data_IF_664658072884
#
_entry.id   IF_664658072884
#
_cell.length_a   1.000
_cell.length_b   1.000
_cell.length_c   1.000
_cell.angle_alpha   90.00
_cell.angle_beta   90.00
_cell.angle_gamma   90.00
#
_symmetry.space_group_name_H-M   'P 1'
#
loop_
_entity.id
_entity.type
_entity.pdbx_description
1 polymer ?
#
# COMPACT_ATOMS: atom_id res chain seq x y z
N UNK A 1 36.65 26.50 7.05
CA UNK A 1 35.54 25.64 7.37
C UNK A 1 36.40 24.71 7.12
N UNK A 2 36.52 23.28 7.67
CA UNK A 2 37.16 22.15 7.44
C UNK A 2 36.99 21.17 7.04
N UNK A 3 35.93 20.72 7.15
CA UNK A 3 35.01 19.83 7.12
C UNK A 3 33.49 19.36 6.88
N UNK A 4 33.07 18.38 6.43
CA UNK A 4 31.48 18.49 6.01
C UNK A 4 30.70 18.31 7.34
N UNK A 5 31.41 17.16 8.31
CA UNK A 5 31.03 17.13 9.29
C UNK A 5 30.37 18.34 10.14
N UNK A 6 31.11 18.99 10.81
CA UNK A 6 31.21 20.66 10.85
C UNK A 6 29.77 21.39 10.79
N UNK A 7 29.27 20.81 9.42
CA UNK A 7 27.91 21.70 8.40
C UNK A 7 26.99 21.74 9.62
N UNK A 8 26.39 20.23 9.92
CA UNK A 8 25.17 19.68 10.87
C UNK A 8 25.18 20.73 12.33
N UNK A 9 26.86 21.08 13.32
CA UNK A 9 26.62 21.35 13.77
C UNK A 9 25.79 23.15 13.84
N UNK A 10 26.52 23.45 12.47
CA UNK A 10 25.84 25.09 12.47
C UNK A 10 24.50 25.00 12.11
N UNK A 11 24.29 24.01 11.03
CA UNK A 11 22.88 24.01 11.22
C UNK A 11 21.79 24.22 12.34
N UNK A 12 22.17 23.48 12.85
CA UNK A 12 21.52 23.10 14.62
C UNK A 12 21.60 24.12 15.43
N UNK A 13 22.70 24.93 15.42
CA UNK A 13 22.93 26.30 15.75
C UNK A 13 22.17 27.23 15.37
N UNK A 14 22.21 27.12 13.87
CA UNK A 14 21.28 28.61 13.15
C UNK A 14 20.00 28.41 13.02
N UNK A 15 19.04 27.01 13.52
CA UNK A 15 17.78 26.99 14.19
C UNK A 15 16.66 27.09 13.02
N UNK A 16 15.38 26.39 12.91
CA UNK A 16 14.22 26.98 11.82
C UNK A 16 14.33 28.60 12.18
N UNK A 17 14.48 28.82 10.78
CA UNK A 17 14.42 30.50 10.41
C UNK A 17 15.71 31.27 10.72
N UNK A 18 17.02 30.36 10.94
CA UNK A 18 17.99 31.37 10.57
C UNK A 18 18.62 31.45 9.43
N UNK A 19 19.65 31.77 10.02
CA UNK A 19 20.62 32.44 8.53
C UNK A 19 21.91 31.51 7.91
N UNK A 20 22.13 31.14 7.20
CA UNK A 20 23.67 30.46 7.40
C UNK A 20 24.76 30.83 6.18
N UNK A 21 25.78 31.53 6.32
CA UNK A 21 26.63 31.66 5.10
C UNK A 21 27.67 31.00 4.91
N UNK A 22 27.82 29.60 3.48
CA UNK A 22 28.65 28.75 3.35
C UNK A 22 29.35 29.31 2.53
N UNK A 23 31.02 29.25 2.30
CA UNK A 23 31.98 29.18 1.93
C UNK A 23 32.79 28.09 1.33
N UNK A 24 32.21 27.28 -0.18
CA UNK A 24 32.69 26.49 -0.53
C UNK A 24 33.52 26.74 -1.25
N UNK A 25 34.89 26.01 -1.15
CA UNK A 25 36.18 25.43 -2.38
C UNK A 25 35.93 24.58 -2.42
N UNK A 26 36.13 24.22 -3.59
CA UNK A 26 35.93 22.97 -4.55
C UNK A 26 38.04 22.68 -5.35
N UNK A 27 38.42 22.24 -4.62
CA UNK A 27 40.08 22.13 -5.08
C UNK A 27 40.09 21.24 -7.01
N UNK A 28 39.26 20.15 -7.00
CA UNK A 28 39.30 20.07 -8.02
C UNK A 28 38.86 20.39 -9.32
N UNK A 29 38.41 22.16 -8.96
CA UNK A 29 38.06 22.95 -10.18
C UNK A 29 38.90 23.64 -10.64
N UNK A 30 39.31 24.34 -11.64
CA UNK A 30 40.09 25.80 -11.99
C UNK A 30 39.92 26.86 -11.37
N UNK A 31 40.99 27.33 -10.99
CA UNK A 31 41.17 28.42 -9.91
C UNK A 31 40.11 29.82 -9.83
N UNK A 32 39.16 30.13 -11.33
CA UNK A 32 38.60 30.77 -11.44
C UNK A 32 37.11 30.36 -11.30
N UNK A 33 36.97 29.48 -11.12
CA UNK A 33 35.45 27.98 -10.34
C UNK A 33 35.34 27.54 -9.35
N UNK A 34 36.86 27.38 -8.52
CA UNK A 34 36.64 26.99 -6.82
C UNK A 34 36.24 27.14 -6.02
N UNK A 35 35.78 28.48 -5.84
CA UNK A 35 35.22 29.25 -5.02
C UNK A 35 34.06 29.58 -4.75
N UNK A 36 33.13 29.29 -4.21
CA UNK A 36 31.39 29.21 -3.98
C UNK A 36 31.17 29.67 -2.72
N UNK A 37 29.83 31.19 -2.83
CA UNK A 37 29.47 31.31 -1.73
C UNK A 37 27.76 30.76 -1.66
N UNK A 38 27.18 30.20 -0.77
CA UNK A 38 25.91 29.62 -0.78
C UNK A 38 25.59 30.38 0.17
N UNK A 39 24.44 31.24 0.61
CA UNK A 39 23.72 31.99 1.30
C UNK A 39 22.47 31.16 1.60
N UNK A 40 22.36 30.47 2.80
CA UNK A 40 20.80 29.73 2.69
C UNK A 40 19.93 30.88 3.81
N UNK A 41 19.41 31.85 3.57
CA UNK A 41 18.28 32.39 4.29
C UNK A 41 17.48 31.53 4.70
N UNK A 42 16.95 32.10 5.91
CA UNK A 42 14.89 31.30 6.52
C UNK A 42 15.16 30.10 5.91
N UNK A 43 16.54 29.05 7.13
CA UNK A 43 16.20 27.69 7.36
C UNK A 43 14.84 27.24 7.69
N UNK A 44 14.42 26.37 6.76
CA UNK A 44 13.02 25.82 7.22
C UNK A 44 13.27 24.61 7.71
N UNK A 45 11.89 24.46 8.34
CA UNK A 45 11.62 22.92 9.27
C UNK A 45 11.94 21.89 8.07
N UNK A 46 12.47 20.63 8.97
CA UNK A 46 12.46 19.08 7.98
C UNK A 46 11.10 19.23 7.50
N UNK A 47 11.03 18.90 6.48
CA UNK A 47 9.90 18.99 5.54
C UNK A 47 8.42 18.10 6.27
N UNK A 48 7.59 19.36 6.15
CA UNK A 48 5.82 18.51 7.12
C UNK A 48 5.59 18.22 5.75
N UNK A 49 4.59 16.74 6.57
CA UNK A 49 4.12 15.98 5.71
C UNK A 49 2.81 16.44 4.40
N UNK A 50 3.00 16.70 3.23
CA UNK A 50 2.28 17.50 2.63
C UNK A 50 0.63 16.59 1.85
N UNK A 51 -0.13 17.70 1.32
CA UNK A 51 -1.47 17.46 1.28
C UNK A 51 -1.48 16.27 0.51
N UNK A 52 0.10 16.29 -0.96
CA UNK A 52 -0.29 15.42 -1.30
C UNK A 52 0.51 13.98 -0.83
N UNK A 53 1.61 14.13 -0.12
CA UNK A 53 2.02 12.92 0.27
C UNK A 53 1.20 11.98 1.40
N UNK A 54 0.17 12.70 2.27
CA UNK A 54 -1.04 12.56 2.57
C UNK A 54 -2.09 11.37 1.30
N UNK A 55 -2.15 12.14 0.58
CA UNK A 55 -3.21 11.55 -0.94
C UNK A 55 -2.63 10.53 -1.22
N UNK A 56 -1.34 10.51 -1.62
CA UNK A 56 -0.19 8.94 -2.03
C UNK A 56 -0.19 7.94 -0.91
N UNK A 57 -0.06 8.24 0.32
CA UNK A 57 -0.57 7.51 1.59
C UNK A 57 -1.43 6.56 1.84
N UNK A 58 -2.67 7.47 1.53
CA UNK A 58 -4.13 7.20 1.60
C UNK A 58 -4.04 5.82 0.22
N UNK A 59 -3.70 6.18 -1.44
CA UNK A 59 -3.86 5.55 -1.91
C UNK A 59 -2.76 4.26 -1.81
N UNK A 60 -1.91 4.18 -1.44
CA UNK A 60 -1.40 3.05 -1.37
C UNK A 60 -2.09 2.45 -0.02
N UNK A 61 -2.48 2.57 0.89
CA UNK A 61 -3.15 1.74 1.91
C UNK A 61 -4.62 1.46 1.17
N UNK A 62 -5.04 2.41 0.07
CA UNK A 62 -6.34 1.35 -0.75
C UNK A 62 -5.83 0.45 -1.43
N UNK A 63 -4.52 0.43 -2.12
CA UNK A 63 -3.94 -0.67 -2.68
C UNK A 63 -3.59 -2.08 -1.71
N UNK A 64 -3.24 -1.93 -0.96
CA UNK A 64 -2.62 -2.82 0.55
C UNK A 64 -4.18 -3.52 0.73
N UNK A 65 -5.56 -2.19 1.10
CA UNK A 65 -6.64 -3.22 1.68
C UNK A 65 -7.65 -3.54 0.71
N UNK A 66 -7.50 -3.26 -0.79
CA UNK A 66 -7.99 -4.07 -1.83
C UNK A 66 -7.01 -5.54 -1.90
N UNK A 67 -6.00 -5.37 -1.96
CA UNK A 67 -4.90 -6.77 -2.34
C UNK A 67 -5.32 -7.65 -0.95
N UNK A 68 -5.45 -6.97 0.13
CA UNK A 68 -5.29 -8.20 1.09
C UNK A 68 -6.74 -8.68 1.02
N UNK A 69 -8.18 -7.67 0.74
CA UNK A 69 -9.57 -8.41 0.67
C UNK A 69 -9.82 -9.07 -0.52
N UNK A 70 -8.94 -9.42 -1.93
CA UNK A 70 -8.70 -10.79 -2.50
C UNK A 70 -7.87 -11.49 -3.07
N UNK A 71 -7.02 -11.62 -1.45
CA UNK A 71 -6.34 -12.91 -1.17
C UNK A 71 -7.28 -13.43 -0.13
N UNK A 72 -7.55 -13.05 0.87
CA UNK A 72 -8.42 -13.59 1.72
C UNK A 72 -9.82 -14.01 1.14
N UNK A 73 -10.63 -13.17 0.23
CA UNK A 73 -11.55 -13.85 -1.02
C UNK A 73 -11.44 -15.29 -1.64
N UNK A 74 -10.24 -15.55 -1.89
CA UNK A 74 -9.78 -16.25 -3.32
C UNK A 74 -8.80 -17.20 -3.07
N UNK A 75 -8.82 -17.10 -1.67
CA UNK A 75 -7.57 -18.06 -1.23
C UNK A 75 -6.31 -18.05 -2.70
N UNK A 76 -5.13 -18.59 -1.60
CA UNK A 76 -3.81 -18.33 -2.30
C UNK A 76 -3.28 -19.09 -3.15
N UNK A 77 -4.29 -20.31 -3.55
CA UNK A 77 -4.70 -21.20 -4.83
C UNK A 77 -4.40 -20.97 -6.07
N UNK A 78 -5.01 -19.88 -6.48
CA UNK A 78 -4.93 -19.24 -8.07
C UNK A 78 -4.06 -18.30 -7.93
N UNK A 79 -3.25 -18.87 -9.47
CA UNK A 79 -1.80 -18.12 -9.52
C UNK A 79 -2.10 -16.56 -9.92
N UNK A 80 -3.52 -15.97 -10.04
CA UNK A 80 -4.40 -14.95 -10.36
C UNK A 80 -3.84 -13.91 -8.82
N UNK A 81 -3.99 -14.40 -7.91
CA UNK A 81 -4.43 -13.72 -6.73
C UNK A 81 -3.33 -13.15 -6.69
N UNK A 82 -2.22 -13.86 -6.25
CA UNK A 82 -0.61 -14.03 -6.50
C UNK A 82 -0.28 -13.01 -6.79
N UNK A 83 -0.58 -12.39 -8.22
CA UNK A 83 0.19 -11.83 -9.15
C UNK A 83 -0.46 -10.39 -8.86
N UNK A 84 -2.24 -10.24 -8.47
CA UNK A 84 -2.91 -8.97 -8.03
C UNK A 84 -2.28 -8.46 -6.84
N UNK A 85 -2.27 -9.36 -5.85
CA UNK A 85 -1.86 -9.00 -4.59
C UNK A 85 -0.31 -8.34 -4.65
N UNK A 86 0.21 -8.95 -5.29
CA UNK A 86 2.08 -8.24 -5.35
C UNK A 86 1.70 -7.35 -6.20
N UNK A 87 1.65 -6.97 -6.99
CA UNK A 87 0.77 -5.62 -7.85
C UNK A 87 0.31 -4.76 -6.64
N UNK A 88 -0.61 -4.66 -5.78
CA UNK A 88 -1.05 -4.19 -4.81
C UNK A 88 0.00 -3.85 -3.73
N UNK A 89 1.04 -5.10 -3.11
CA UNK A 89 1.87 -4.84 -2.76
C UNK A 89 2.77 -3.94 -2.95
N UNK A 90 3.47 -3.86 -4.42
CA UNK A 90 4.37 -3.31 -4.69
C UNK A 90 3.74 -1.56 -4.96
N UNK A 91 2.52 -1.54 -5.40
CA UNK A 91 2.06 -0.40 -5.13
C UNK A 91 2.15 0.32 -3.93
N UNK A 92 1.69 -0.27 -2.95
CA UNK A 92 1.50 0.28 -1.40
C UNK A 92 3.20 0.37 -1.22
N UNK A 93 3.72 -0.11 -1.42
CA UNK A 93 5.37 0.32 -0.93
C UNK A 93 5.54 1.76 -1.63
N UNK A 94 5.64 2.41 -2.88
CA UNK A 94 6.08 2.69 -3.02
C UNK A 94 5.32 4.32 -3.04
N UNK A 95 4.35 4.05 -2.69
CA UNK A 95 3.32 5.65 -2.25
C UNK A 95 3.10 5.63 -0.74
N UNK A 96 3.34 4.62 0.12
CA UNK A 96 3.29 4.69 1.40
C UNK A 96 4.77 5.36 2.32
N UNK A 97 5.58 4.61 1.42
CA UNK A 97 7.00 4.36 2.28
C UNK A 97 7.80 5.96 1.63
N UNK A 98 7.72 7.14 2.29
CA UNK A 98 8.79 8.19 2.21
C UNK A 98 9.73 8.74 3.01
N UNK A 99 11.10 8.79 2.00
CA UNK A 99 12.05 9.08 3.21
C UNK A 99 11.92 10.34 3.75
N UNK A 100 13.14 10.56 4.71
CA UNK A 100 12.78 11.44 5.24
C UNK A 100 14.29 13.03 4.84
N UNK A 101 14.23 12.36 3.91
CA UNK A 101 15.72 13.03 3.39
C UNK A 101 17.04 13.63 4.52
N UNK A 102 17.59 12.25 5.65
CA UNK A 102 18.33 12.35 6.11
C UNK A 102 19.55 11.70 5.89
N UNK A 103 19.62 10.98 4.80
CA UNK A 103 20.81 10.02 3.93
C UNK A 103 21.53 9.06 5.15
N UNK A 104 20.61 8.86 6.12
CA UNK A 104 21.10 7.67 7.34
C UNK A 104 21.12 6.39 6.53
N UNK A 105 21.24 5.21 7.25
CA UNK A 105 21.24 4.09 6.34
C UNK A 105 20.07 3.30 6.55
N UNK A 106 18.95 4.05 7.40
CA UNK A 106 17.18 3.43 7.75
C UNK A 106 16.74 4.49 6.43
N UNK A 107 17.03 5.57 6.36
CA UNK A 107 16.48 6.31 5.14
C UNK A 107 17.04 6.01 4.07
N UNK A 108 17.99 5.79 3.36
CA UNK A 108 18.31 4.96 2.34
C UNK A 108 17.51 3.85 2.19
N UNK A 109 17.63 2.74 3.32
CA UNK A 109 16.60 2.06 3.20
C UNK A 109 15.60 1.83 2.55
N UNK A 110 14.73 2.46 2.93
CA UNK A 110 13.22 3.38 2.59
C UNK A 110 13.19 3.74 1.41
N UNK A 111 14.71 4.68 0.97
CA UNK A 111 14.49 4.85 -0.58
C UNK A 111 14.51 4.45 -1.44
N UNK A 112 15.53 3.23 -1.26
CA UNK A 112 15.33 1.78 -2.06
C UNK A 112 14.34 1.21 -1.91
N UNK A 113 13.37 0.82 -1.07
CA UNK A 113 11.94 0.27 -0.87
C UNK A 113 11.11 0.44 -1.88
N UNK A 114 11.05 1.95 -0.90
CA UNK A 114 10.10 2.81 -2.41
C UNK A 114 10.35 2.54 -4.01
N UNK A 115 11.98 2.88 -4.33
CA UNK A 115 12.06 2.67 -5.29
C UNK A 115 11.87 1.74 -6.23
N UNK A 116 12.06 0.03 -5.47
CA UNK A 116 11.98 -1.19 -5.71
C UNK A 116 10.65 -1.02 -5.86
N UNK A 117 9.81 -0.64 -5.15
CA UNK A 117 7.99 -1.00 -5.34
C UNK A 117 7.92 -0.36 -6.43
N UNK A 118 8.42 0.99 -7.11
CA UNK A 118 8.07 1.61 -8.05
C UNK A 118 8.20 1.24 -9.52
N UNK A 119 9.65 0.15 -9.67
CA UNK A 119 10.42 -0.47 -10.74
C UNK A 119 9.91 -2.05 -10.87
N UNK A 120 8.93 -2.42 -9.44
CA UNK A 120 8.81 -3.89 -9.89
C UNK A 120 7.23 -3.80 -9.87
N UNK A 121 6.30 -2.65 -9.89
CA UNK A 121 5.38 -2.45 -10.35
C UNK A 121 5.36 -2.48 -11.52
N UNK A 122 6.05 -1.75 -12.28
CA UNK A 122 5.81 -1.58 -13.92
C UNK A 122 5.60 -2.91 -14.13
N UNK A 123 6.31 -4.24 -14.56
CA UNK A 123 6.46 -5.14 -15.18
C UNK A 123 5.29 -6.18 -14.42
N UNK A 124 4.91 -6.08 -12.97
CA UNK A 124 3.93 -6.97 -12.13
C UNK A 124 2.24 -6.28 -12.99
N UNK A 125 2.43 -5.02 -13.32
CA UNK A 125 1.12 -4.53 -14.00
C UNK A 125 1.13 -4.92 -15.35
N UNK A 126 1.77 -5.15 -16.24
CA UNK A 126 1.92 -5.35 -17.30
C UNK A 126 1.13 -6.64 -17.57
N UNK A 127 2.02 -7.34 -16.64
CA UNK A 127 2.38 -9.09 -16.84
C UNK A 127 0.57 -9.34 -16.28
N UNK A 128 -0.23 -8.62 -15.40
CA UNK A 128 -1.72 -8.67 -14.49
C UNK A 128 -2.31 -8.20 -15.52
N UNK A 129 -2.31 -7.58 -16.57
CA UNK A 129 -2.59 -7.10 -17.83
C UNK A 129 -3.09 -8.28 -18.93
N UNK A 130 -1.73 -8.42 -18.77
CA UNK A 130 -1.64 -9.64 -20.37
C UNK A 130 -2.41 -11.16 -19.48
N UNK A 131 -2.28 -11.40 -18.12
CA UNK A 131 -2.87 -12.67 -17.95
C UNK A 131 -4.26 -12.35 -17.55
N UNK A 132 -5.50 -11.57 -17.27
CA UNK A 132 -6.71 -11.27 -16.90
C UNK A 132 -7.16 -10.59 -18.40
N UNK A 133 -8.42 -11.03 -18.21
CA UNK A 133 -9.65 -11.61 -17.58
C UNK A 133 -9.32 -13.53 -18.31
N UNK A 134 -8.82 -13.61 -19.35
CA UNK A 134 -8.79 -14.95 -19.38
C UNK A 134 -7.49 -15.54 -19.79
N UNK A 135 -6.55 -16.66 -19.37
CA UNK A 135 -5.27 -16.89 -19.56
C UNK A 135 -4.97 -17.05 -21.44
N UNK A 136 -4.08 -15.59 -21.75
CA UNK A 136 -3.73 -15.62 -23.14
C UNK A 136 -2.67 -16.39 -23.66
N UNK A 137 -2.93 -17.49 -24.74
CA UNK A 137 -2.31 -18.23 -25.28
C UNK A 137 -0.19 -17.76 -25.56
N UNK A 138 -0.56 -16.38 -25.96
CA UNK A 138 0.73 -16.04 -26.63
C UNK A 138 2.01 -15.88 -25.39
N UNK A 139 1.71 -15.85 -23.76
CA UNK A 139 3.07 -16.48 -22.92
C UNK A 139 3.18 -17.42 -22.80
N UNK A 140 1.89 -18.26 -23.57
CA UNK A 140 1.65 -19.69 -23.03
C UNK A 140 3.04 -20.68 -23.89
N UNK A 141 3.32 -20.38 -25.09
CA UNK A 141 3.64 -21.00 -25.71
C UNK A 141 5.61 -21.12 -25.38
N UNK A 142 5.86 -19.51 -25.00
CA UNK A 142 7.39 -19.32 -24.35
C UNK A 142 7.31 -18.72 -23.00
N UNK A 143 7.66 -19.40 -22.18
CA UNK A 143 7.74 -19.11 -20.58
C UNK A 143 8.68 -17.97 -20.49
N UNK A 144 9.96 -17.99 -21.74
CA UNK A 144 11.53 -17.01 -21.57
C UNK A 144 10.66 -15.47 -22.21
N UNK A 145 9.41 -15.29 -22.31
CA UNK A 145 8.91 -14.11 -22.83
C UNK A 145 8.35 -13.44 -21.54
N UNK A 146 7.79 -14.19 -20.35
CA UNK A 146 7.89 -13.55 -19.13
C UNK A 146 9.07 -13.12 -18.24
N UNK A 147 10.48 -13.69 -18.49
CA UNK A 147 11.50 -13.71 -17.73
C UNK A 147 12.19 -11.96 -18.46
N UNK A 148 11.46 -12.44 -19.68
CA UNK A 148 12.12 -10.86 -20.36
C UNK A 148 11.31 -9.77 -20.17
N UNK A 149 10.22 -9.51 -20.10
CA UNK A 149 9.26 -8.71 -19.37
C UNK A 149 10.27 -8.14 -18.08
N UNK A 150 10.37 -8.96 -16.88
CA UNK A 150 11.42 -8.27 -15.82
C UNK A 150 12.48 -7.75 -16.12
N UNK A 151 13.35 -8.26 -17.32
CA UNK A 151 14.62 -8.09 -17.07
C UNK A 151 15.17 -6.42 -17.11
N UNK A 152 13.84 -5.43 -17.72
CA UNK A 152 14.72 -4.11 -17.35
C UNK A 152 13.89 -3.73 -15.83
N UNK A 153 13.08 -4.19 -15.25
CA UNK A 153 13.55 -3.86 -13.79
C UNK A 153 14.44 -4.41 -13.21
N UNK A 154 14.71 -5.33 -13.36
CA UNK A 154 16.40 -5.94 -12.65
C UNK A 154 16.55 -5.14 -12.46
N UNK A 155 17.71 -5.03 -14.16
CA UNK A 155 18.71 -3.90 -14.14
C UNK A 155 18.78 -2.72 -14.09
N UNK A 156 17.36 -1.75 -13.94
CA UNK A 156 17.16 -0.72 -12.80
C UNK A 156 17.12 -1.10 -11.56
N UNK A 157 16.69 -1.98 -11.00
CA UNK A 157 16.76 -2.83 -9.67
C UNK A 157 18.27 -2.86 -8.84
N UNK A 158 19.69 -3.28 -10.19
CA UNK A 158 20.61 -3.47 -9.50
C UNK A 158 21.53 -1.80 -9.80
N UNK A 159 20.99 -1.03 -10.60
CA UNK A 159 21.26 -0.12 -10.53
C UNK A 159 20.83 0.92 -9.46
N UNK A 160 19.55 0.65 -8.80
CA UNK A 160 18.89 1.41 -7.37
C UNK A 160 19.89 0.33 -6.27
N UNK A 161 20.19 -0.51 -6.37
CA UNK A 161 21.70 -0.74 -5.23
C UNK A 161 22.27 -0.36 -5.43
N UNK A 162 23.37 -0.11 -6.15
CA UNK A 162 24.32 0.77 -6.49
C UNK A 162 24.16 2.06 -6.04
N UNK A 163 22.88 2.65 -6.11
CA UNK A 163 22.60 4.31 -5.77
C UNK A 163 22.62 4.49 -4.57
N UNK A 164 21.38 3.61 -3.55
CA UNK A 164 21.23 3.59 -2.79
C UNK A 164 21.93 2.99 -1.62
N UNK A 165 22.28 2.36 -1.88
CA UNK A 165 23.29 1.21 -0.71
C UNK A 165 24.53 0.54 -1.21
N UNK A 166 24.81 2.06 -1.91
CA UNK A 166 26.81 2.71 -2.07
C UNK A 166 27.53 2.17 -0.84
N UNK A 167 27.48 2.83 0.26
CA UNK A 167 28.07 2.75 1.55
C UNK A 167 28.19 1.22 2.03
N UNK A 168 27.15 0.41 2.09
CA UNK A 168 26.92 -0.97 2.19
C UNK A 168 27.70 -1.88 1.49
N UNK A 169 27.66 -1.47 0.21
CA UNK A 169 28.38 -2.12 -0.87
C UNK A 169 30.30 -1.97 -0.71
N UNK A 170 30.09 -0.84 -0.82
CA UNK A 170 32.04 -0.86 -0.23
C UNK A 170 32.41 -1.72 0.63
N UNK A 171 31.57 -2.27 2.02
CA UNK A 171 32.13 -2.62 2.77
C UNK A 171 32.58 -3.91 1.97
N UNK A 172 32.07 -4.68 1.05
CA UNK A 172 32.70 -6.01 0.05
C UNK A 172 33.60 -5.92 -0.94
N UNK A 173 32.75 -4.54 -1.81
CA UNK A 173 33.82 -3.95 -3.20
C UNK A 173 34.29 -2.71 -2.83
N UNK A 174 35.87 -2.97 -3.83
CA UNK A 174 36.55 -1.89 -3.75
C UNK A 174 36.03 -0.94 -4.01
N UNK A 175 36.13 0.74 -3.21
CA UNK A 175 35.25 1.87 -3.80
C UNK A 175 35.66 2.44 -5.31
N UNK A 176 36.97 2.13 -5.81
CA UNK A 176 37.01 2.52 -7.15
C UNK A 176 36.11 1.99 -8.38
N UNK A 177 35.65 0.56 -8.03
CA UNK A 177 34.29 -0.07 -8.82
C UNK A 177 33.07 0.65 -8.45
N UNK A 178 32.98 1.51 -7.47
CA UNK A 178 31.51 1.88 -6.92
C UNK A 178 31.35 3.49 -7.15
N UNK A 179 32.58 4.25 -8.11
CA UNK A 179 32.30 5.53 -8.26
C UNK A 179 31.12 5.77 -9.50
N UNK A 180 30.43 6.30 -8.82
CA UNK A 180 29.40 6.56 -10.61
C UNK A 180 29.37 8.30 -10.48
N UNK A 181 28.98 8.78 -11.55
CA UNK A 181 28.93 10.67 -11.78
C UNK A 181 27.69 10.86 -11.51
N UNK A 182 27.60 12.24 -10.50
CA UNK A 182 25.95 12.43 -9.93
C UNK A 182 25.20 12.49 -11.14
N UNK A 183 25.35 12.40 -12.80
CA UNK A 183 24.47 12.32 -14.08
C UNK A 183 24.08 10.96 -13.97
N UNK A 184 24.92 9.89 -13.46
CA UNK A 184 24.02 8.65 -13.55
C UNK A 184 22.68 8.40 -12.53
N UNK A 185 22.82 9.34 -11.56
CA UNK A 185 21.67 8.79 -10.27
C UNK A 185 20.71 9.77 -11.17
N UNK A 186 20.75 10.70 -12.25
CA UNK A 186 19.91 11.55 -12.57
C UNK A 186 19.26 10.51 -13.88
N UNK A 187 19.84 9.66 -14.75
CA UNK A 187 19.43 9.17 -15.75
C UNK A 187 19.10 7.93 -15.00
N UNK A 188 19.05 7.18 -13.96
CA UNK A 188 18.34 6.48 -13.65
C UNK A 188 16.78 6.70 -13.04
N UNK A 189 16.66 8.16 -12.25
CA UNK A 189 15.67 8.24 -12.11
C UNK A 189 14.50 8.30 -13.22
N UNK A 190 15.50 8.84 -14.01
CA UNK A 190 14.62 9.43 -15.29
C UNK A 190 14.49 8.29 -15.85
N UNK A 191 14.96 7.47 -16.10
CA UNK A 191 15.36 5.61 -16.56
C UNK A 191 13.83 4.88 -15.97
N UNK A 192 14.01 4.95 -14.67
CA UNK A 192 12.89 4.19 -14.01
C UNK A 192 11.92 4.37 -13.82
N UNK A 193 11.62 6.01 -14.05
CA UNK A 193 9.90 6.81 -14.25
C UNK A 193 9.35 6.39 -15.94
N UNK A 194 10.77 6.48 -16.71
CA UNK A 194 9.55 6.09 -18.17
C UNK A 194 9.88 4.56 -18.41
N UNK A 195 10.03 3.86 -17.65
CA UNK A 195 9.78 2.43 -17.47
C UNK A 195 8.48 2.30 -16.78
N UNK A 196 8.02 2.50 -15.76
CA UNK A 196 6.99 2.38 -15.08
C UNK A 196 5.94 3.21 -16.05
N UNK A 197 6.02 4.95 -16.42
CA UNK A 197 5.26 5.47 -17.51
C UNK A 197 4.85 4.31 -18.86
N UNK A 198 6.00 3.79 -19.55
CA UNK A 198 5.67 2.94 -20.67
C UNK A 198 5.22 1.60 -20.00
N UNK A 199 4.68 1.07 -18.84
CA UNK A 199 4.40 -0.50 -18.48
C UNK A 199 2.74 0.38 -18.59
N UNK A 200 3.17 1.23 -17.51
CA UNK A 200 1.44 1.82 -17.32
C UNK A 200 0.38 2.41 -18.45
N UNK A 201 1.07 2.55 -19.78
CA UNK A 201 0.43 2.95 -20.76
C UNK A 201 0.20 1.71 -21.61
N UNK A 202 1.27 0.53 -21.68
CA UNK A 202 1.36 -0.75 -22.50
C UNK A 202 0.14 -1.16 -21.69
N UNK A 203 0.13 -1.37 -20.47
CA UNK A 203 -0.70 -2.14 -19.48
C UNK A 203 -2.45 -1.89 -20.22
N UNK A 204 -2.42 0.12 -20.04
CA UNK A 204 -4.21 0.31 -20.94
C UNK A 204 -4.50 0.28 -21.97
N UNK A 205 -3.21 0.38 -23.17
CA UNK A 205 -3.97 -0.15 -24.16
C UNK A 205 -4.18 -1.74 -24.71
N UNK A 206 -3.13 -2.88 -23.33
CA UNK A 206 -3.71 -3.91 -23.52
C UNK A 206 -4.99 -4.40 -23.54
N UNK A 207 -5.68 -3.83 -21.70
CA UNK A 207 -6.73 -3.94 -21.55
C UNK A 207 -7.70 -3.32 -22.51
N UNK A 208 -7.34 -1.97 -22.90
CA UNK A 208 -8.54 -1.43 -24.32
C UNK A 208 -8.52 -2.68 -25.29
N UNK A 209 -7.34 -3.12 -25.84
CA UNK A 209 -7.44 -3.72 -26.91
C UNK A 209 -8.55 -5.18 -26.68
N UNK A 210 -8.08 -5.50 -25.30
CA UNK A 210 -9.24 -6.69 -24.93
C UNK A 210 -10.40 -6.29 -24.84
N UNK A 211 -10.83 -5.01 -24.61
CA UNK A 211 -11.97 -4.94 -24.45
C UNK A 211 -12.90 -4.46 -25.75
N UNK A 212 -12.50 -4.00 -26.85
CA UNK A 212 -12.42 -4.05 -27.98
C UNK A 212 -12.39 -5.28 -28.96
N UNK A 213 -11.51 -6.31 -28.56
CA UNK A 213 -11.74 -7.43 -29.45
C UNK A 213 -12.30 -8.65 -28.90
N UNK A 214 -12.61 -8.69 -27.42
CA UNK A 214 -13.51 -9.92 -27.00
C UNK A 214 -15.00 -9.98 -27.51
N UNK A 215 -15.15 -11.24 -27.89
CA UNK A 215 -16.57 -11.68 -28.66
C UNK A 215 -17.35 -12.15 -27.26
N UNK A 216 -16.95 -12.49 -25.97
CA UNK A 216 -17.66 -13.08 -24.77
C UNK A 216 -18.31 -11.81 -24.14
N UNK A 217 -19.19 -11.60 -23.89
CA UNK A 217 -20.07 -10.71 -23.32
C UNK A 217 -19.76 -10.88 -21.52
N UNK A 218 -19.28 -11.84 -21.28
CA UNK A 218 -19.29 -11.68 -19.56
C UNK A 218 -17.73 -11.27 -19.43
N UNK A 219 -16.73 -11.50 -20.18
CA UNK A 219 -15.02 -10.92 -20.05
C UNK A 219 -15.28 -9.16 -20.44
N UNK A 220 -16.39 -9.11 -21.41
CA UNK A 220 -16.42 -7.86 -21.97
C UNK A 220 -17.16 -6.76 -20.78
N UNK A 221 -18.03 -7.15 -20.26
CA UNK A 221 -18.88 -6.50 -18.49
C UNK A 221 -17.80 -6.38 -17.75
N UNK A 222 -17.05 -7.65 -17.88
CA UNK A 222 -15.81 -7.45 -16.51
C UNK A 222 -14.30 -6.39 -17.20
N UNK A 223 -14.11 -6.62 -18.52
CA UNK A 223 -13.10 -5.74 -18.79
C UNK A 223 -13.70 -3.94 -19.10
N UNK A 224 -15.27 -4.09 -18.82
CA UNK A 224 -15.59 -2.48 -18.84
C UNK A 224 -15.08 -1.57 -18.08
N UNK A 225 -15.14 -1.94 -16.55
CA UNK A 225 -14.81 -1.10 -15.46
C UNK A 225 -13.88 -0.78 -15.19
N UNK A 226 -12.42 -2.16 -15.45
CA UNK A 226 -11.66 -2.11 -15.38
C UNK A 226 -10.51 -1.04 -16.67
N UNK A 227 -11.34 -0.74 -17.88
CA UNK A 227 -10.87 -0.14 -18.97
C UNK A 227 -11.05 1.25 -18.38
N UNK A 228 -12.18 1.89 -18.03
CA UNK A 228 -13.05 2.61 -17.89
C UNK A 228 -12.02 3.51 -16.33
N UNK A 229 -11.88 2.82 -15.49
CA UNK A 229 -11.00 3.01 -14.00
C UNK A 229 -9.58 3.56 -14.71
N UNK A 230 -9.18 2.57 -15.27
CA UNK A 230 -7.77 2.43 -15.59
C UNK A 230 -7.07 3.18 -16.40
N UNK A 231 -7.93 3.74 -17.56
CA UNK A 231 -8.16 5.01 -18.78
C UNK A 231 -8.54 6.31 -17.90
N UNK A 232 -9.51 6.24 -16.73
CA UNK A 232 -9.65 7.94 -16.53
C UNK A 232 -8.02 7.98 -15.30
N UNK A 233 -7.89 6.98 -14.73
CA UNK A 233 -6.47 6.96 -13.93
C UNK A 233 -4.95 7.23 -14.63
N UNK A 234 -5.00 6.89 -15.51
CA UNK A 234 -4.03 6.80 -16.75
C UNK A 234 -3.77 8.47 -17.48
N UNK A 235 -4.85 8.45 -18.14
CA UNK A 235 -5.01 9.16 -19.07
C UNK A 235 -4.26 10.73 -18.79
N UNK A 236 -5.04 11.46 -17.16
CA UNK A 236 -4.47 12.49 -16.92
C UNK A 236 -3.27 12.64 -16.50
N UNK A 237 -2.87 11.39 -15.63
CA UNK A 237 -1.74 11.48 -15.07
C UNK A 237 -0.72 11.25 -16.24
N UNK A 238 -0.54 10.62 -17.64
CA UNK A 238 0.26 11.34 -18.48
C UNK A 238 0.30 12.22 -19.03
N UNK A 239 -0.30 12.72 -19.11
CA UNK A 239 -0.22 14.01 -19.76
C UNK A 239 -0.54 15.04 -19.45
N UNK A 240 -0.48 15.26 -17.89
CA UNK A 240 -0.31 16.46 -17.24
C UNK A 240 1.42 16.08 -16.02
N UNK A 241 1.33 14.86 -16.00
CA UNK A 241 2.51 14.71 -15.04
C UNK A 241 3.94 14.05 -15.67
N UNK A 242 3.71 13.05 -16.23
CA UNK A 242 4.81 12.15 -17.03
C UNK A 242 5.15 12.74 -17.90
N UNK A 243 4.77 13.18 -18.79
CA UNK A 243 5.04 13.79 -20.16
C UNK A 243 5.48 14.83 -19.93
N UNK A 244 5.63 15.84 -18.56
CA UNK A 244 5.89 16.99 -18.54
C UNK A 244 7.79 16.90 -17.58
N UNK A 245 7.52 15.46 -17.02
CA UNK A 245 8.37 15.30 -16.16
C UNK A 245 9.57 14.64 -17.14
N UNK A 246 9.56 13.82 -18.15
CA UNK A 246 9.71 13.18 -19.41
C UNK A 246 10.86 14.16 -20.58
N UNK A 247 9.50 15.11 -20.63
CA UNK A 247 10.18 16.62 -21.44
C UNK A 247 11.19 17.66 -20.68
N UNK A 248 11.33 17.53 -19.42
CA UNK A 248 12.18 18.07 -18.44
C UNK A 248 11.00 19.68 -18.44
N UNK A 249 9.88 19.54 -18.10
CA UNK A 249 8.62 20.68 -17.98
C UNK A 249 8.65 21.14 -16.61
N UNK A 250 8.67 22.00 -15.83
CA UNK A 250 7.83 22.34 -14.41
C UNK A 250 6.72 21.14 -13.28
N UNK A 251 6.91 20.77 -13.08
CA UNK A 251 6.05 19.40 -12.58
C UNK A 251 5.12 20.29 -11.23
N UNK A 252 5.95 21.38 -10.85
CA UNK A 252 4.62 22.37 -9.42
C UNK A 252 3.65 23.01 -9.88
N UNK A 253 2.92 22.53 -10.61
CA UNK A 253 1.69 23.24 -10.97
C UNK A 253 0.48 22.22 -10.36
N UNK A 254 -0.61 23.52 -10.02
CA UNK A 254 -1.96 23.15 -9.76
C UNK A 254 -2.80 21.94 -10.25
N UNK A 255 -2.32 21.79 -11.71
CA UNK A 255 -2.54 20.94 -12.75
C UNK A 255 -2.01 19.20 -12.57
N UNK A 256 -1.21 19.52 -12.12
CA UNK A 256 0.23 17.96 -12.19
C UNK A 256 -0.60 17.54 -10.67
N UNK A 257 -1.20 18.13 -9.61
CA UNK A 257 -1.62 17.57 -8.51
C UNK A 257 -2.91 17.08 -8.56
N UNK A 258 -3.66 17.47 -9.27
CA UNK A 258 -5.11 17.28 -9.83
C UNK A 258 -4.69 15.91 -10.96
N UNK A 259 -3.81 16.16 -11.40
CA UNK A 259 -3.60 14.58 -12.36
C UNK A 259 -3.16 13.31 -11.41
N UNK A 260 -2.68 13.33 -10.47
CA UNK A 260 -2.55 12.29 -9.17
C UNK A 260 -3.81 11.62 -8.66
N UNK A 261 -4.83 12.51 -8.49
CA UNK A 261 -6.17 12.27 -8.16
C UNK A 261 -6.76 11.18 -8.42
N UNK A 262 -7.27 10.87 -9.90
CA UNK A 262 -7.71 9.34 -10.49
C UNK A 262 -7.00 8.34 -10.10
N UNK A 263 -5.53 8.41 -9.72
CA UNK A 263 -5.11 6.84 -9.83
C UNK A 263 -5.46 5.82 -8.66
N UNK A 264 -6.11 6.45 -7.76
CA UNK A 264 -6.86 5.50 -6.69
C UNK A 264 -7.99 4.66 -7.62
N UNK A 265 -8.26 5.29 -9.21
CA UNK A 265 -9.51 4.16 -9.06
C UNK A 265 -9.40 2.93 -9.80
N UNK A 266 -7.38 3.12 -9.95
CA UNK A 266 -7.08 1.65 -10.84
C UNK A 266 -7.09 0.75 -9.78
N UNK A 267 -6.91 0.30 -8.38
CA UNK A 267 -6.92 -0.35 -7.34
C UNK A 267 -8.80 -0.28 -7.21
N UNK A 268 -9.07 0.44 -7.49
CA UNK A 268 -10.92 0.10 -6.68
C UNK A 268 -11.42 -0.67 -8.07
N UNK A 269 -11.12 -0.09 -9.53
CA UNK A 269 -11.44 -0.97 -10.68
C UNK A 269 -11.30 -2.09 -10.68
N UNK A 270 -10.08 -2.45 -10.43
CA UNK A 270 -9.04 -3.70 -10.80
C UNK A 270 -9.97 -4.75 -9.36
N UNK A 271 -10.05 -4.37 -8.33
CA UNK A 271 -10.67 -4.86 -7.06
C UNK A 271 -12.43 -5.50 -7.18
N UNK A 272 -12.92 -4.32 -7.70
CA UNK A 272 -14.18 -4.38 -7.88
C UNK A 272 -14.56 -5.80 -9.25
N UNK A 273 -13.33 -5.35 -10.06
CA UNK A 273 -13.82 -6.58 -11.58
C UNK A 273 -13.25 -7.86 -10.98
N UNK A 274 -12.38 -7.98 -10.23
CA UNK A 274 -12.27 -9.28 -9.97
C UNK A 274 -13.03 -9.93 -8.68
N UNK A 275 -13.51 -8.72 -7.82
CA UNK A 275 -14.49 -9.25 -6.67
C UNK A 275 -15.71 -9.85 -7.25
N UNK A 276 -16.49 -8.84 -8.43
CA UNK A 276 -17.73 -8.92 -8.76
C UNK A 276 -18.09 -10.01 -9.94
N UNK A 277 -17.01 -10.51 -10.89
CA UNK A 277 -17.18 -10.84 -12.20
C UNK A 277 -16.14 -12.43 -11.92
N UNK A 278 -15.78 -12.83 -10.99
CA UNK A 278 -14.72 -14.06 -10.70
C UNK A 278 -15.50 -15.34 -9.65
N UNK A 279 -16.43 -14.40 -8.66
CA UNK A 279 -17.04 -15.04 -7.31
C UNK A 279 -18.18 -15.03 -7.13
N UNK A 280 -19.19 -15.91 -7.37
CA UNK A 280 -20.52 -15.92 -7.16
C UNK A 280 -21.08 -15.75 -5.57
N UNK A 281 -19.74 -15.97 -4.67
CA UNK A 281 -19.26 -15.43 -3.30
C UNK A 281 -18.79 -14.62 -3.01
N UNK A 282 -19.54 -13.20 -2.78
CA UNK A 282 -19.67 -12.48 -2.37
C UNK A 282 -19.83 -11.67 -0.87
N UNK A 283 -21.12 -12.60 -0.71
CA UNK A 283 -21.38 -12.31 0.72
C UNK A 283 -20.93 -12.65 2.19
N UNK A 284 -20.14 -14.07 1.81
CA UNK A 284 -19.46 -14.73 2.35
C UNK A 284 -18.27 -14.23 3.21
N UNK A 285 -17.41 -13.69 2.41
CA UNK A 285 -16.28 -12.95 2.18
C UNK A 285 -16.03 -11.45 3.06
N UNK A 286 -17.55 -10.99 2.56
CA UNK A 286 -17.60 -9.54 3.18
C UNK A 286 -17.81 -9.33 4.82
N UNK A 287 -19.11 -10.57 4.72
CA UNK A 287 -18.96 -11.07 6.31
C UNK A 287 -18.12 -11.23 7.02
N UNK A 288 -17.06 -12.35 6.46
CA UNK A 288 -15.34 -13.40 7.37
C UNK A 288 -14.98 -11.67 7.64
N UNK A 289 -14.50 -10.72 6.75
CA UNK A 289 -13.41 -9.94 6.67
C UNK A 289 -14.21 -8.57 7.21
N UNK A 290 -15.34 -8.07 7.10
CA UNK A 290 -15.84 -7.06 8.25
C UNK A 290 -15.77 -7.56 9.79
N UNK A 291 -16.40 -8.82 10.14
CA UNK A 291 -16.08 -9.09 11.35
C UNK A 291 -14.52 -9.81 11.66
N UNK A 292 -14.03 -9.84 11.24
CA UNK A 292 -12.43 -9.95 11.60
C UNK A 292 -11.77 -8.52 11.76
N UNK A 293 -11.98 -7.66 10.57
CA UNK A 293 -11.57 -6.41 10.95
C UNK A 293 -12.02 -5.81 12.41
N UNK A 294 -13.65 -5.78 12.07
CA UNK A 294 -14.09 -5.28 13.58
C UNK A 294 -13.82 -6.27 14.54
N UNK A 295 -13.52 -7.09 14.85
CA UNK A 295 -13.14 -7.59 15.93
C UNK A 295 -11.88 -7.25 16.40
N UNK A 296 -10.76 -7.47 15.00
CA UNK A 296 -9.45 -6.81 15.84
C UNK A 296 -9.29 -5.31 15.50
N UNK A 297 -9.99 -4.48 15.27
CA UNK A 297 -10.22 -3.23 15.62
C UNK A 297 -10.71 -3.45 17.12
N UNK A 298 -11.93 -3.68 17.58
CA UNK A 298 -12.21 -3.60 18.58
C UNK A 298 -11.63 -4.03 19.73
N UNK A 299 -10.85 -5.18 19.27
CA UNK A 299 -9.55 -5.59 20.31
C UNK A 299 -8.09 -4.13 20.71
N UNK A 300 -7.98 -4.08 19.53
CA UNK A 300 -6.66 -2.96 19.24
C UNK A 300 -7.28 -1.63 19.90
N UNK A 301 -8.49 -1.58 19.92
CA UNK A 301 -8.68 0.05 20.82
C UNK A 301 -9.15 -0.42 22.30
N UNK A 302 -9.07 -1.24 23.00
CA UNK A 302 -9.30 -1.45 23.75
C UNK A 302 -8.34 -1.94 24.47
N UNK A 303 -7.43 -2.96 23.98
CA UNK A 303 -5.71 -2.98 24.21
C UNK A 303 -5.08 -1.30 24.25
N UNK A 304 -5.56 -0.82 23.33
CA UNK A 304 -5.21 1.14 23.47
C UNK A 304 -5.41 1.63 24.09
N UNK A 305 -7.06 1.45 24.53
CA UNK A 305 -7.25 2.20 26.02
C UNK A 305 -6.50 1.96 26.92
N UNK A 306 -6.28 0.66 27.64
CA UNK A 306 -5.99 0.04 28.74
C UNK A 306 -4.50 0.64 28.90
N UNK A 307 -3.73 0.69 27.99
CA UNK A 307 -2.21 1.14 27.74
C UNK A 307 -2.43 2.70 28.10
N UNK A 308 -3.06 3.58 27.74
CA UNK A 308 -3.56 4.59 27.58
C UNK A 308 -3.94 5.39 29.35
N UNK A 309 -5.10 4.11 29.86
CA UNK A 309 -5.50 4.74 30.98
C UNK A 309 -4.00 4.13 32.01
N UNK A 310 -3.54 3.04 31.67
CA UNK A 310 -2.56 2.49 32.46
C UNK A 310 -1.13 3.69 32.90
N UNK A 311 -0.87 4.11 31.63
CA UNK A 311 0.11 5.23 31.40
C UNK A 311 -0.40 6.34 31.97
N UNK A 312 -1.64 6.54 31.99
CA UNK A 312 -1.64 8.50 32.24
C UNK A 312 -1.87 7.98 33.60
N UNK A 313 -2.13 6.73 34.74
CA UNK A 313 -2.06 6.61 36.05
C UNK A 313 -0.84 6.51 36.61
N UNK A 314 0.07 5.52 35.67
CA UNK A 314 1.50 5.55 36.33
C UNK A 314 2.22 6.63 35.94
N UNK A 315 2.07 7.78 35.31
CA UNK A 315 2.81 9.25 34.88
C UNK A 315 2.24 10.46 35.36
N UNK A 316 0.62 10.49 35.70
CA UNK A 316 0.34 11.49 35.49
C UNK A 316 -0.59 11.87 37.11
N UNK A 317 -0.35 11.21 38.07
CA UNK A 317 -1.04 10.83 39.55
C UNK A 317 0.56 10.84 40.42
N UNK A 318 0.22 11.94 41.28
CA UNK A 318 1.11 12.52 42.51
C UNK A 318 0.84 11.49 43.78
N UNK A 319 1.36 10.71 43.36
CA UNK A 319 1.30 9.00 44.28
C UNK A 319 2.45 8.63 44.12
N UNK A 320 3.72 9.36 44.21
CA UNK A 320 4.93 8.65 44.40
C UNK A 320 5.44 8.86 45.82
N UNK A 321 4.71 8.11 46.77
CA UNK A 321 4.97 8.59 48.41
C UNK A 321 4.69 6.87 49.03
N UNK A 322 4.71 6.13 48.80
CA UNK A 322 5.13 4.98 49.80
C UNK A 322 5.80 3.79 48.58
N UNK A 323 7.06 3.13 49.31
CA UNK A 323 7.99 2.25 48.47
C UNK A 323 7.32 0.69 48.64
N UNK A 324 5.77 0.62 48.71
CA UNK A 324 4.68 -0.83 48.35
C UNK A 324 4.06 -1.12 47.38
N UNK A 325 3.59 -0.11 46.16
CA UNK A 325 2.91 -0.12 45.39
C UNK A 325 3.06 -0.29 43.93
N UNK A 326 4.03 -1.31 43.47
CA UNK A 326 4.47 -1.89 42.24
C UNK A 326 3.81 -3.16 42.13
N UNK A 327 2.87 -3.69 43.08
CA UNK A 327 1.93 -4.69 42.61
C UNK A 327 0.81 -4.87 42.24
N UNK A 328 0.09 -3.77 43.09
CA UNK A 328 -1.52 -3.45 42.75
C UNK A 328 -1.60 -3.37 41.43
N UNK A 329 -0.77 -2.48 40.56
CA UNK A 329 -1.11 -2.01 39.30
C UNK A 329 -0.86 -2.63 38.50
N UNK A 330 0.57 -3.62 38.47
CA UNK A 330 0.63 -4.55 37.88
C UNK A 330 -0.56 -5.48 38.07
N UNK A 331 -1.10 -5.87 38.83
CA UNK A 331 -2.10 -7.05 38.89
C UNK A 331 -3.42 -6.49 38.46
N UNK A 332 -3.65 -5.12 38.56
CA UNK A 332 -5.15 -4.70 38.08
C UNK A 332 -4.45 -4.52 36.09
N UNK A 333 -3.35 -4.37 35.40
CA UNK A 333 -2.89 -4.41 34.42
C UNK A 333 -3.37 -5.95 33.74
N UNK A 334 -2.89 -6.92 34.59
CA UNK A 334 -3.05 -8.15 34.32
C UNK A 334 -4.45 -8.52 34.31
N UNK A 335 -5.34 -8.19 35.12
CA UNK A 335 -6.79 -8.22 35.55
C UNK A 335 -7.47 -7.82 34.55
N UNK A 336 -6.94 -6.86 33.85
CA UNK A 336 -7.87 -5.98 33.04
C UNK A 336 -7.61 -6.45 31.44
N UNK A 337 -6.13 -7.00 31.35
CA UNK A 337 -6.45 -7.53 30.27
C UNK A 337 -6.95 -8.89 30.33
N UNK A 338 -6.99 -9.99 31.27
CA UNK A 338 -7.30 -11.50 30.96
C UNK A 338 -9.02 -10.84 30.94
N UNK A 339 -9.54 -9.60 31.42
CA UNK A 339 -11.02 -9.78 31.58
C UNK A 339 -11.12 -9.21 29.65
N UNK A 340 -10.31 -8.39 29.37
CA UNK A 340 -11.00 -7.84 27.80
C UNK A 340 -10.22 -9.18 26.91
N UNK A 341 -9.69 -10.06 27.09
CA UNK A 341 -8.97 -11.43 26.24
C UNK A 341 -10.50 -12.41 26.60
N UNK A 342 -10.95 -12.55 27.80
CA UNK A 342 -12.16 -13.12 28.04
C UNK A 342 -13.40 -12.39 27.37
N UNK A 343 -13.55 -11.07 27.46
CA UNK A 343 -15.08 -10.49 26.72
C UNK A 343 -14.61 -10.36 25.04
N UNK A 344 -13.53 -10.52 24.59
CA UNK A 344 -13.11 -10.51 23.26
C UNK A 344 -13.84 -11.51 22.28
N UNK A 345 -14.08 -12.76 22.50
CA UNK A 345 -14.24 -13.79 22.17
C UNK A 345 -16.03 -13.38 22.11
N UNK A 346 -16.96 -13.23 23.40
CA UNK A 346 -18.42 -13.38 22.96
C UNK A 346 -18.80 -11.58 22.41
N UNK A 347 -17.75 -10.97 22.22
CA UNK A 347 -18.21 -9.60 21.50
C UNK A 347 -18.21 -9.97 19.78
N UNK A 348 -16.98 -10.94 19.86
CA UNK A 348 -16.78 -11.38 18.51
C UNK A 348 -18.38 -12.19 18.15
N UNK A 349 -18.80 -13.12 18.64
CA UNK A 349 -19.81 -13.98 18.62
C UNK A 349 -20.91 -12.61 18.14
N UNK A 350 -21.32 -11.96 19.01
CA UNK A 350 -22.08 -10.88 18.94
C UNK A 350 -22.62 -10.02 17.63
N UNK A 351 -21.13 -9.36 17.25
CA UNK A 351 -21.04 -8.75 16.12
C UNK A 351 -21.18 -9.67 15.16
N UNK A 352 -20.96 -10.80 15.27
CA UNK A 352 -21.25 -12.10 13.97
C UNK A 352 -22.37 -12.12 13.49
N UNK A 353 -23.24 -12.54 14.90
CA UNK A 353 -25.13 -12.67 14.82
C UNK A 353 -25.48 -11.23 14.26
N UNK A 354 -24.81 -10.14 14.79
CA UNK A 354 -25.30 -9.13 14.26
C UNK A 354 -26.05 -8.66 12.64
N UNK A 355 -24.52 -8.90 12.33
CA UNK A 355 -23.87 -8.67 10.85
C UNK A 355 -25.08 -9.76 10.20
N UNK A 356 -25.14 -11.07 10.16
CA UNK A 356 -25.68 -12.07 9.80
C UNK A 356 -27.17 -11.93 9.77
N UNK A 357 -27.76 -10.94 10.86
CA UNK A 357 -29.15 -10.98 10.70
C UNK A 357 -29.75 -9.83 9.71
N UNK A 358 -28.37 -8.74 9.93
CA UNK A 358 -29.30 -7.52 8.97
C UNK A 358 -28.65 -7.93 7.15
N UNK A 359 -27.69 -8.94 6.53
CA UNK A 359 -27.22 -9.31 5.89
C UNK A 359 -28.41 -10.15 5.35
N UNK A 360 -28.87 -11.61 6.14
CA UNK A 360 -29.21 -12.94 5.57
C UNK A 360 -30.72 -12.91 6.09
N UNK A 361 -31.61 -11.03 6.43
CA UNK A 361 -32.75 -11.29 6.99
C UNK A 361 -34.17 -12.18 6.50
N UNK A 362 -34.05 -12.76 5.15
CA UNK A 362 -35.00 -13.51 4.60
C UNK A 362 -34.79 -14.73 4.70
N UNK A 363 -33.24 -15.31 4.51
CA UNK A 363 -33.40 -16.61 4.25
C UNK A 363 -32.84 -17.58 5.92
N UNK A 364 -32.39 -17.27 6.82
CA UNK A 364 -32.73 -17.83 8.13
C UNK A 364 -34.07 -17.62 8.93
N UNK A 365 -35.02 -16.85 8.39
CA UNK A 365 -36.44 -17.42 8.25
C UNK A 365 -36.80 -18.28 7.45
N UNK A 366 -36.52 -18.31 5.96
CA UNK A 366 -37.01 -19.63 5.44
C UNK A 366 -36.40 -20.92 6.05
N UNK A 367 -35.18 -20.94 6.55
CA UNK A 367 -34.18 -22.44 6.80
C UNK A 367 -35.52 -22.68 8.44
N UNK A 368 -35.38 -21.57 9.79
CA UNK A 368 -36.51 -21.94 10.58
C UNK A 368 -37.70 -22.03 10.60
N UNK A 369 -38.05 -22.14 9.54
CA UNK A 369 -39.71 -21.92 9.25
C UNK A 369 -40.18 -22.91 8.47
N UNK A 370 -39.05 -23.70 7.31
CA UNK A 370 -39.07 -24.62 7.05
C UNK A 370 -38.74 -26.07 8.02
N UNK A 371 -37.97 -25.87 9.14
CA UNK A 371 -37.85 -26.81 10.48
C UNK A 371 -39.07 -26.77 11.07
N UNK A 372 -39.84 -25.22 10.93
CA UNK A 372 -41.20 -25.70 12.38
C UNK A 372 -42.53 -26.35 11.38
N UNK A 373 -42.40 -26.02 9.74
CA UNK A 373 -43.15 -26.73 9.19
C UNK A 373 -43.26 -27.94 9.12
N UNK A 374 -42.06 -28.63 8.89
CA UNK A 374 -41.81 -30.05 9.05
C UNK A 374 -41.86 -30.45 10.25
N UNK A 375 -41.44 -29.53 11.45
CA UNK A 375 -42.22 -30.08 13.23
C UNK A 375 -43.78 -30.33 13.13
N UNK A 376 -44.27 -29.24 12.27
CA UNK A 376 -45.88 -28.93 12.32
C UNK A 376 -46.35 -30.30 11.97
N UNK A 377 -45.86 -30.40 10.72
CA UNK A 377 -46.41 -31.25 9.92
C UNK A 377 -46.37 -32.82 10.16
N UNK A 378 -44.82 -33.21 11.11
CA UNK A 378 -45.23 -34.10 11.69
C UNK A 378 -45.15 -34.10 13.28
N UNK A 379 -45.77 -33.37 14.12
CA UNK A 379 -46.71 -33.36 15.13
C UNK A 379 -47.99 -33.56 14.92
N UNK A 380 -48.60 -33.09 13.55
CA UNK A 380 -50.01 -33.31 12.72
C UNK A 380 -50.26 -34.49 12.12
N UNK A 381 -49.15 -35.38 11.96
CA UNK A 381 -49.43 -36.91 11.47
C UNK A 381 -49.57 -37.85 12.35
N UNK A 382 -49.58 -37.66 13.92
CA UNK A 382 -50.53 -38.31 14.67
C UNK A 382 -51.91 -38.53 14.89
N UNK A 383 -52.28 -39.31 13.06
CA UNK A 383 -53.46 -39.63 12.94
C UNK A 383 -54.17 -40.87 13.69
N UNK A 384 -54.28 -40.98 15.31
CA UNK A 384 -55.12 -41.77 15.30
C UNK A 384 -55.95 -41.36 15.85
N UNK A 385 -56.27 -39.87 16.80
CA UNK A 385 -57.55 -39.46 17.13
C UNK A 385 -58.98 -39.16 16.36
N UNK A 386 -58.63 -39.03 15.02
CA UNK A 386 -59.81 -38.69 14.03
C UNK A 386 -59.99 -39.92 13.30
N UNK A 387 -60.60 -40.92 13.46
CA UNK A 387 -60.94 -42.50 13.25
C UNK A 387 -61.70 -43.17 13.73
N UNK A 388 -62.08 -42.41 14.80
CA UNK A 388 -62.56 -43.03 16.34
C UNK A 388 -63.97 -41.86 16.10
N UNK A 389 -64.54 -41.04 15.69
CA UNK A 389 -65.32 -40.09 16.06
C UNK A 389 -66.20 -40.14 14.70
#
# INVERSE_FOLDING_TARGET
>A
IASARDVQIYLERARVGGEIHYFIERPSFPAETRNYYADLDSLGSIPNWTARDLYLNLIGLVYLCVGLFVIFKQGGRSPFVLHFASLCLAAYVFHFYTPIGTYKDLDLAIAFLRSAGLIMFAPLFLHFSAIYPVRYHLLENRRWRNVLLYLPAFVLLCLATLVFLRDQLVKVVPRELLNYSPELVLRFYKAAFIHFTIALVASAALLIRRFVISKNTVARQQLKWVVWGSTLAIAPFVLFYAAGYVLGADTASGLTEVAVLPLILIPLSLGYSVVRYRLMDVELVVRRAAVYALTTLTIALALGAVVYFAGAYAFGGSVASSGEIITLPLIFSVAAMACIVMIAAPIKNFLQERVDRIFYGQRYDLRRSLLDFGRTISATTALDPLLDS
#
